data_IF_882916110320
#
_entry.id   IF_882916110320
#
_cell.length_a   1.000
_cell.length_b   1.000
_cell.length_c   1.000
_cell.angle_alpha   90.00
_cell.angle_beta   90.00
_cell.angle_gamma   90.00
#
_symmetry.space_group_name_H-M   'P 1'
#
loop_
_entity.id
_entity.type
_entity.pdbx_description
1 polymer ?
#
# COMPACT_ATOMS: atom_id res chain seq x y z
N UNK A 1 20.77 -5.02 -3.68
CA UNK A 1 19.66 -4.42 -4.96
C UNK A 1 20.18 -5.10 -6.10
N UNK A 2 21.62 -4.92 -6.40
CA UNK A 2 21.89 -5.31 -7.60
C UNK A 2 21.34 -6.63 -7.85
N UNK A 3 22.25 -7.38 -7.05
CA UNK A 3 22.07 -9.01 -7.69
C UNK A 3 20.31 -9.27 -7.24
N UNK A 4 19.83 -8.82 -6.42
CA UNK A 4 18.18 -9.31 -6.70
C UNK A 4 17.56 -8.57 -7.96
N UNK A 5 17.87 -7.41 -8.38
CA UNK A 5 17.16 -6.93 -10.10
C UNK A 5 18.15 -8.25 -10.68
N UNK A 6 19.14 -8.25 -10.88
CA UNK A 6 19.99 -9.12 -11.67
C UNK A 6 19.19 -10.56 -12.00
N UNK A 7 19.29 -11.34 -11.07
CA UNK A 7 18.40 -12.21 -10.71
C UNK A 7 17.00 -12.41 -11.29
N UNK A 8 15.89 -11.07 -11.04
CA UNK A 8 15.13 -11.44 -11.60
C UNK A 8 14.78 -11.06 -13.21
N UNK A 9 15.55 -10.17 -13.56
CA UNK A 9 16.18 -10.04 -15.02
C UNK A 9 16.26 -11.28 -16.01
N UNK A 10 17.13 -12.37 -15.10
CA UNK A 10 18.17 -13.59 -15.46
C UNK A 10 16.57 -14.23 -15.44
N UNK A 11 15.54 -14.28 -14.79
CA UNK A 11 14.50 -15.19 -14.50
C UNK A 11 13.37 -15.05 -15.67
N UNK A 12 13.05 -13.40 -15.86
CA UNK A 12 12.21 -13.46 -17.29
C UNK A 12 12.83 -13.74 -18.10
N UNK A 13 14.46 -13.40 -19.04
CA UNK A 13 14.76 -13.55 -20.00
C UNK A 13 14.92 -15.18 -20.54
N UNK A 14 14.48 -15.57 -19.36
CA UNK A 14 14.50 -17.30 -19.46
C UNK A 14 13.09 -17.51 -19.99
N UNK A 15 12.23 -17.06 -19.98
CA UNK A 15 10.61 -16.87 -20.19
C UNK A 15 10.13 -16.38 -21.50
N UNK A 16 11.13 -15.31 -21.17
CA UNK A 16 10.09 -14.16 -22.31
C UNK A 16 11.72 -13.53 -22.88
N UNK A 17 11.76 -13.62 -24.39
CA UNK A 17 12.61 -13.26 -25.56
C UNK A 17 12.51 -11.30 -25.46
N UNK A 18 11.46 -10.76 -25.18
CA UNK A 18 10.86 -9.14 -25.33
C UNK A 18 10.64 -8.70 -24.29
N UNK A 19 11.08 -8.27 -23.50
CA UNK A 19 10.43 -7.47 -22.48
C UNK A 19 10.72 -5.84 -22.03
N UNK A 20 9.96 -5.13 -21.13
CA UNK A 20 10.40 -3.61 -20.97
C UNK A 20 10.28 -4.01 -18.94
N UNK A 21 11.04 -2.69 -18.57
CA UNK A 21 11.65 -3.20 -17.24
C UNK A 21 11.55 -1.72 -16.38
N UNK A 22 10.37 -1.31 -15.94
CA UNK A 22 10.19 0.04 -14.79
C UNK A 22 10.98 0.53 -14.57
N UNK A 23 11.63 1.55 -14.92
CA UNK A 23 11.89 2.39 -13.86
C UNK A 23 11.89 3.70 -12.88
N UNK A 24 12.36 4.20 -12.07
CA UNK A 24 11.69 4.51 -11.01
C UNK A 24 11.25 6.18 -11.47
N UNK A 25 11.44 6.56 -12.44
CA UNK A 25 10.92 7.85 -13.12
C UNK A 25 9.65 7.45 -13.91
N UNK A 26 8.79 6.06 -14.33
CA UNK A 26 8.02 5.73 -14.93
C UNK A 26 8.41 5.99 -16.36
N UNK A 27 9.53 5.48 -16.78
CA UNK A 27 9.93 5.01 -18.09
C UNK A 27 9.91 3.25 -18.36
N UNK A 28 9.96 2.90 -19.50
CA UNK A 28 10.11 1.59 -19.80
C UNK A 28 11.32 1.28 -20.37
N UNK A 29 11.98 0.87 -19.90
CA UNK A 29 13.46 0.48 -20.22
C UNK A 29 13.75 -0.88 -20.43
N UNK A 30 15.38 -1.16 -21.59
CA UNK A 30 15.36 -2.75 -21.83
C UNK A 30 15.79 -2.98 -20.86
N UNK A 31 16.29 -4.18 -20.54
CA UNK A 31 16.96 -4.98 -19.73
C UNK A 31 18.28 -4.84 -19.39
N UNK A 32 18.94 -4.69 -20.69
CA UNK A 32 20.47 -4.13 -20.87
C UNK A 32 20.64 -2.86 -19.79
N UNK A 33 19.46 -1.79 -20.28
CA UNK A 33 19.75 -0.27 -18.89
C UNK A 33 19.62 -0.45 -18.12
N UNK A 34 18.17 -1.63 -17.46
CA UNK A 34 17.96 -1.89 -16.17
C UNK A 34 19.19 -2.22 -15.28
N UNK A 35 19.94 -3.40 -16.06
CA UNK A 35 21.27 -3.93 -15.85
C UNK A 35 22.82 -3.14 -15.17
N UNK A 36 22.48 -1.96 -16.03
CA UNK A 36 23.21 -0.69 -15.85
C UNK A 36 23.12 -0.22 -14.45
N UNK A 37 22.13 0.59 -14.29
CA UNK A 37 21.53 1.00 -13.33
C UNK A 37 20.45 0.63 -12.02
N UNK A 38 20.87 -0.63 -11.30
CA UNK A 38 19.73 -1.55 -10.86
C UNK A 38 19.01 -0.90 -9.80
N UNK A 39 20.08 0.66 -9.59
CA UNK A 39 19.06 1.04 -8.28
C UNK A 39 17.94 2.02 -8.85
N UNK A 40 18.07 1.93 -10.19
CA UNK A 40 16.71 2.93 -10.96
C UNK A 40 15.96 2.42 -11.43
N UNK A 41 15.78 1.09 -10.76
CA UNK A 41 14.49 -0.22 -10.86
C UNK A 41 14.02 -0.95 -10.04
N UNK A 42 14.96 -0.48 -8.72
CA UNK A 42 14.39 -1.29 -7.86
C UNK A 42 13.33 -0.44 -7.06
N UNK A 43 12.29 -1.59 -6.44
CA UNK A 43 11.36 -0.55 -5.84
C UNK A 43 10.31 0.05 -6.64
N UNK A 44 10.65 -0.10 -8.09
CA UNK A 44 10.01 1.55 -8.93
C UNK A 44 7.94 0.69 -9.68
N UNK A 45 7.71 0.06 -8.65
CA UNK A 45 6.37 -0.08 -8.74
C UNK A 45 4.97 0.54 -8.44
N UNK A 46 5.72 1.90 -7.73
CA UNK A 46 5.03 2.80 -7.56
C UNK A 46 4.62 4.31 -8.48
N UNK A 47 6.18 4.48 -9.45
CA UNK A 47 5.89 5.10 -10.75
C UNK A 47 4.85 4.40 -11.41
N UNK A 48 4.59 3.04 -11.69
CA UNK A 48 3.77 2.88 -12.72
C UNK A 48 2.26 3.43 -12.15
N UNK A 49 2.11 3.22 -10.86
CA UNK A 49 0.78 3.54 -9.97
C UNK A 49 0.52 5.17 -10.48
N UNK A 50 1.89 6.14 -10.16
CA UNK A 50 1.61 7.39 -10.01
C UNK A 50 1.65 7.87 -11.80
N UNK A 51 2.04 7.01 -12.42
CA UNK A 51 1.64 7.55 -13.80
C UNK A 51 0.06 6.98 -14.17
N UNK A 52 -0.63 6.26 -13.80
CA UNK A 52 -1.80 5.77 -14.11
C UNK A 52 -2.75 6.86 -13.27
N UNK A 53 -2.77 7.50 -12.07
CA UNK A 53 -3.35 8.45 -11.95
C UNK A 53 -3.03 9.64 -12.43
N UNK A 54 -1.98 10.25 -12.80
CA UNK A 54 -1.73 11.12 -13.73
C UNK A 54 -2.74 10.96 -15.43
N UNK A 55 -2.91 9.90 -15.59
CA UNK A 55 -3.83 9.36 -16.63
C UNK A 55 -5.10 9.57 -16.71
N UNK A 56 -5.20 8.89 -15.21
CA UNK A 56 -7.01 9.29 -14.74
C UNK A 56 -7.11 10.79 -14.38
N UNK A 57 -6.50 11.86 -14.08
CA UNK A 57 -6.82 13.60 -13.63
C UNK A 57 -5.52 13.74 -14.12
N UNK A 58 -6.11 14.14 -15.75
CA UNK A 58 -4.59 14.98 -16.14
C UNK A 58 -4.35 16.50 -16.12
N UNK A 59 -5.38 17.12 -15.17
CA UNK A 59 -5.74 18.65 -14.83
C UNK A 59 -5.59 18.64 -14.01
N UNK A 60 -5.70 17.32 -12.52
CA UNK A 60 -5.78 17.96 -11.05
C UNK A 60 -4.85 17.37 -10.67
N UNK A 61 -4.21 17.95 -9.40
CA UNK A 61 -3.75 17.47 -7.74
C UNK A 61 -4.52 16.75 -7.43
N UNK A 62 -3.54 15.40 -7.34
CA UNK A 62 -4.00 14.14 -6.96
C UNK A 62 -2.28 13.42 -5.76
N UNK A 63 -3.23 12.78 -5.00
CA UNK A 63 -2.45 11.83 -4.34
C UNK A 63 -2.80 10.24 -4.17
N UNK A 64 -2.55 9.83 -5.12
CA UNK A 64 -2.56 7.98 -5.28
C UNK A 64 -2.10 7.36 -3.58
N UNK A 65 -2.89 6.75 -2.76
CA UNK A 65 -2.54 6.32 -1.75
C UNK A 65 -2.67 4.72 -2.03
N UNK A 66 -1.47 3.74 -2.17
CA UNK A 66 -1.82 2.45 -2.74
C UNK A 66 -1.20 1.69 -1.43
N UNK A 67 -1.54 1.12 -0.85
CA UNK A 67 -2.11 0.24 0.40
C UNK A 67 -1.93 -1.27 -0.01
N UNK A 68 -0.51 -1.76 0.06
CA UNK A 68 -0.03 -3.02 -0.32
C UNK A 68 -0.37 -4.27 1.11
N UNK A 69 0.12 -5.07 1.37
CA UNK A 69 -0.36 -6.01 2.39
C UNK A 69 1.45 -5.72 3.37
N UNK A 70 1.80 -4.70 2.65
CA UNK A 70 3.35 -4.81 3.54
C UNK A 70 3.62 -2.86 4.10
N UNK A 71 3.73 -2.22 3.01
CA UNK A 71 3.59 -0.92 2.48
C UNK A 71 2.90 -0.20 1.71
N UNK A 72 2.70 1.35 2.92
CA UNK A 72 1.85 1.83 1.93
C UNK A 72 1.85 3.03 1.31
N UNK A 73 2.27 3.23 -0.01
CA UNK A 73 2.80 4.20 -1.04
C UNK A 73 1.88 5.45 -1.37
N UNK A 74 2.28 6.70 -0.80
CA UNK A 74 1.88 8.11 -0.88
C UNK A 74 2.54 8.82 -2.37
N UNK A 75 2.22 8.50 -3.44
CA UNK A 75 2.46 9.50 -4.97
C UNK A 75 1.84 10.64 -5.04
N UNK A 76 2.48 11.46 -4.91
CA UNK A 76 2.09 13.00 -5.65
C UNK A 76 1.77 12.98 -7.40
N UNK A 77 0.72 13.35 -7.91
CA UNK A 77 0.53 13.74 -9.48
C UNK A 77 -0.10 15.13 -9.35
N UNK A 78 0.44 15.83 -10.23
CA UNK A 78 0.33 17.49 -10.21
C UNK A 78 0.20 17.64 -12.15
N UNK A 79 -1.30 17.69 -12.40
CA UNK A 79 -1.83 17.89 -13.39
C UNK A 79 -1.03 16.55 -14.52
N UNK A 80 -0.99 15.70 -14.75
CA UNK A 80 -0.82 14.24 -14.61
C UNK A 80 0.75 13.97 -14.97
N UNK A 81 1.38 14.80 -14.19
CA UNK A 81 3.15 14.50 -13.98
C UNK A 81 3.35 13.85 -12.41
N UNK A 82 4.16 12.93 -12.26
CA UNK A 82 4.32 12.57 -10.73
C UNK A 82 5.67 13.98 -9.87
N UNK A 83 5.28 13.84 -9.20
CA UNK A 83 5.79 15.17 -8.62
C UNK A 83 6.14 14.80 -7.01
N UNK A 84 6.65 13.69 -7.32
CA UNK A 84 7.26 12.48 -5.85
C UNK A 84 9.12 13.01 -5.59
N UNK A 85 9.50 13.39 -4.62
CA UNK A 85 10.81 13.60 -4.48
C UNK A 85 11.46 12.56 -4.56
N UNK A 86 11.06 11.14 -3.70
CA UNK A 86 11.77 10.19 -3.20
C UNK A 86 11.55 9.01 -4.70
N UNK A 87 13.18 9.01 -4.67
CA UNK A 87 13.65 8.06 -6.24
C UNK A 87 13.88 7.00 -5.63
N UNK A 88 14.37 6.72 -4.28
CA UNK A 88 14.37 4.98 -3.20
C UNK A 88 13.78 5.46 -2.17
N UNK A 89 13.98 4.07 -1.48
CA UNK A 89 12.92 4.01 -0.54
C UNK A 89 13.78 4.60 0.84
N UNK A 90 14.40 5.06 0.86
CA UNK A 90 15.21 5.54 2.05
C UNK A 90 14.83 7.12 1.84
N UNK A 91 14.92 7.97 0.68
CA UNK A 91 14.46 9.23 0.26
C UNK A 91 13.07 8.88 0.63
N UNK A 92 11.91 8.20 -0.09
CA UNK A 92 10.51 8.03 0.09
C UNK A 92 10.24 8.06 1.34
N UNK A 93 10.55 7.48 2.25
CA UNK A 93 10.43 7.23 3.96
C UNK A 93 10.88 9.14 4.69
N UNK A 94 11.43 9.35 3.88
CA UNK A 94 12.09 10.57 4.45
C UNK A 94 11.06 11.60 3.96
N UNK A 95 10.51 11.23 2.78
CA UNK A 95 9.48 12.63 2.29
C UNK A 95 8.49 12.27 2.63
N UNK A 96 7.63 11.06 2.94
CA UNK A 96 6.70 10.58 3.45
C UNK A 96 5.68 10.02 2.44
N UNK A 97 6.38 9.69 1.51
CA UNK A 97 5.97 9.40 0.22
C UNK A 97 5.76 7.57 0.27
N UNK A 98 6.75 6.89 1.43
CA UNK A 98 6.28 5.69 1.64
C UNK A 98 6.18 5.89 3.35
N UNK A 99 5.27 4.88 3.64
CA UNK A 99 5.44 4.32 5.14
C UNK A 99 5.27 2.87 5.34
N UNK A 100 6.07 2.18 6.18
CA UNK A 100 6.14 0.68 6.28
C UNK A 100 5.24 0.05 6.87
N UNK A 101 3.63 0.28 6.68
CA UNK A 101 2.68 -0.19 7.33
C UNK A 101 1.44 -0.95 6.22
N UNK A 102 1.22 -1.71 6.30
CA UNK A 102 0.22 -2.35 5.21
C UNK A 102 -0.80 -3.34 6.03
N UNK A 103 -1.32 -4.21 5.09
CA UNK A 103 -2.73 -4.68 5.73
C UNK A 103 -2.48 -5.88 6.26
N UNK A 104 -1.34 -7.13 5.96
CA UNK A 104 -1.18 -8.36 6.69
C UNK A 104 0.34 -8.38 7.31
N UNK A 105 0.73 -7.64 7.15
CA UNK A 105 2.58 -8.19 7.19
C UNK A 105 3.43 -7.20 8.47
N UNK A 106 2.52 -6.11 9.24
CA UNK A 106 3.33 -5.08 10.21
C UNK A 106 2.91 -5.76 11.12
N UNK A 107 4.19 -6.27 11.89
CA UNK A 107 4.26 -6.25 13.36
C UNK A 107 3.62 -5.33 14.12
N UNK A 108 2.19 -5.35 14.90
CA UNK A 108 1.71 -4.56 15.64
C UNK A 108 2.73 -3.79 16.39
N UNK A 109 4.13 -4.10 17.10
CA UNK A 109 5.17 -3.32 17.80
C UNK A 109 5.80 -2.32 17.34
N UNK A 110 5.40 -2.40 15.33
CA UNK A 110 6.12 -1.35 14.96
C UNK A 110 4.71 0.00 14.45
N UNK A 111 3.50 -0.13 14.98
CA UNK A 111 2.62 0.37 15.00
C UNK A 111 2.22 0.95 16.15
N UNK A 112 2.19 0.61 17.25
CA UNK A 112 2.14 1.21 18.61
C UNK A 112 3.22 0.43 19.71
N UNK A 113 3.53 1.16 20.78
CA UNK A 113 4.11 0.70 21.81
C UNK A 113 3.09 0.41 23.18
N UNK A 114 2.00 0.95 23.30
CA UNK A 114 1.19 0.90 24.01
C UNK A 114 -0.54 0.65 23.71
N UNK A 115 -1.01 -0.45 24.13
CA UNK A 115 -2.99 -0.55 23.91
C UNK A 115 -3.57 0.06 25.14
N UNK A 116 -5.21 -0.44 24.90
CA UNK A 116 -6.02 -0.55 26.12
C UNK A 116 -6.08 -1.87 26.42
N UNK A 117 -5.94 -2.28 27.80
CA UNK A 117 -6.54 -3.58 28.42
C UNK A 117 -7.31 -3.02 29.31
N UNK A 118 -8.73 -3.46 29.30
CA UNK A 118 -9.40 -3.31 30.54
C UNK A 118 -9.23 -1.90 30.90
N UNK A 119 -9.36 -1.07 29.81
CA UNK A 119 -9.40 0.88 30.38
C UNK A 119 -7.64 1.37 30.35
N UNK A 120 -6.60 0.45 30.45
CA UNK A 120 -5.49 0.87 30.81
C UNK A 120 -4.79 0.70 29.77
N UNK A 121 -3.53 1.65 29.42
CA UNK A 121 -2.57 1.93 28.31
C UNK A 121 -1.28 1.07 28.93
N UNK A 122 -1.22 -0.39 28.60
CA UNK A 122 -0.49 -1.40 28.83
C UNK A 122 0.59 -1.26 27.59
N UNK A 123 1.70 -1.51 27.52
CA UNK A 123 2.87 -1.79 26.84
C UNK A 123 2.79 -2.84 26.15
N UNK A 124 3.34 -3.20 25.20
CA UNK A 124 2.57 -4.27 24.33
C UNK A 124 3.88 -4.70 24.24
N UNK A 125 4.74 -6.12 23.82
CA UNK A 125 6.01 -7.16 23.73
C UNK A 125 6.06 -6.67 22.54
N UNK A 126 7.81 -7.16 22.43
CA UNK A 126 8.46 -6.55 20.71
C UNK A 126 8.44 -7.69 20.10
N UNK A 127 8.23 -9.06 20.42
CA UNK A 127 8.18 -9.76 19.91
C UNK A 127 6.93 -10.39 18.88
N UNK A 128 7.68 -10.47 17.61
CA UNK A 128 6.31 -11.18 16.62
C UNK A 128 5.20 -12.01 16.86
N UNK A 129 4.51 -11.38 17.83
CA UNK A 129 3.24 -12.42 18.34
C UNK A 129 1.89 -11.96 17.47
N UNK A 130 1.32 -10.75 16.95
CA UNK A 130 0.70 -10.36 16.14
C UNK A 130 1.01 -9.17 14.90
N UNK A 131 0.29 -9.46 13.85
CA UNK A 131 0.95 -8.73 12.79
C UNK A 131 -0.84 -7.76 12.38
N UNK A 132 -0.58 -6.54 11.49
CA UNK A 132 -2.07 -6.01 11.04
C UNK A 132 -2.85 -6.70 10.68
N UNK A 133 -2.26 -7.90 9.74
CA UNK A 133 -3.09 -9.13 9.29
C UNK A 133 -4.62 -9.38 10.55
N UNK A 134 -4.09 -9.78 11.22
CA UNK A 134 -4.75 -10.21 12.45
C UNK A 134 -5.72 -9.09 13.43
N UNK A 135 -5.33 -8.07 13.15
CA UNK A 135 -6.44 -6.65 13.48
C UNK A 135 -7.04 -6.41 12.33
N UNK A 136 -6.79 -6.70 10.79
CA UNK A 136 -7.78 -6.63 10.10
C UNK A 136 -8.85 -7.46 10.41
N UNK A 137 -8.59 -8.60 10.42
CA UNK A 137 -9.28 -10.18 10.41
C UNK A 137 -10.28 -10.17 11.27
N UNK A 138 -9.64 -9.43 12.56
CA UNK A 138 -10.81 -9.55 13.88
C UNK A 138 -11.43 -7.83 13.91
N UNK A 139 -11.64 -7.08 13.07
CA UNK A 139 -12.51 -5.76 12.98
C UNK A 139 -12.79 -6.25 11.82
N UNK A 140 -13.15 -7.53 11.07
CA UNK A 140 -13.65 -7.56 9.56
C UNK A 140 -13.47 -6.70 8.22
N UNK A 141 -12.56 -5.80 8.24
CA UNK A 141 -11.77 -4.98 7.15
C UNK A 141 -11.41 -6.28 6.29
N UNK A 142 -10.67 -7.48 6.54
CA UNK A 142 -10.72 -8.36 5.43
C UNK A 142 -11.37 -9.70 6.08
N UNK A 143 -11.42 -10.73 4.87
CA UNK A 143 -11.79 -12.11 5.01
C UNK A 143 -10.90 -13.05 5.17
N UNK A 144 -11.02 -14.23 5.37
CA UNK A 144 -9.84 -15.16 6.00
C UNK A 144 -8.99 -15.45 4.59
N UNK A 145 -9.98 -15.32 3.44
CA UNK A 145 -9.02 -15.59 1.82
C UNK A 145 -8.04 -14.70 1.62
N UNK A 146 -8.54 -13.73 2.07
CA UNK A 146 -7.58 -12.28 1.82
C UNK A 146 -6.31 -12.34 3.14
N UNK A 147 -6.15 -13.56 4.05
CA UNK A 147 -5.00 -13.86 4.83
C UNK A 147 -4.20 -14.46 3.97
N UNK A 148 -3.48 -14.12 3.06
CA UNK A 148 -2.49 -14.69 1.96
C UNK A 148 -1.08 -15.00 2.37
N UNK A 149 -0.58 -14.34 3.94
CA UNK A 149 0.53 -14.76 4.39
C UNK A 149 0.59 -15.64 5.70
N UNK A 150 1.79 -16.50 6.16
CA UNK A 150 1.78 -17.14 7.13
C UNK A 150 1.55 -16.06 8.23
N UNK A 151 1.18 -16.66 9.39
CA UNK A 151 1.06 -15.68 10.49
C UNK A 151 1.83 -16.13 11.65
N UNK A 152 2.18 -15.38 12.51
CA UNK A 152 3.05 -15.20 13.27
C UNK A 152 3.91 -16.60 14.04
N UNK A 153 2.70 -17.24 14.45
CA UNK A 153 2.28 -18.86 15.28
C UNK A 153 2.50 -19.89 14.60
N UNK A 154 2.10 -19.78 13.09
CA UNK A 154 2.18 -21.05 11.87
C UNK A 154 0.89 -21.68 12.15
N UNK A 155 -0.22 -21.04 12.51
CA UNK A 155 -1.36 -21.28 12.64
C UNK A 155 -2.25 -21.14 11.90
N UNK A 156 -3.60 -21.51 11.77
CA UNK A 156 -4.54 -20.89 11.07
C UNK A 156 -5.16 -19.33 10.49
N UNK A 157 -5.75 -18.77 10.31
CA UNK A 157 -6.74 -17.77 9.92
C UNK A 157 -8.00 -17.60 10.18
N UNK A 158 -8.40 -18.10 11.55
CA UNK A 158 -9.93 -17.95 12.05
C UNK A 158 -9.28 -17.02 12.93
N UNK A 159 -10.57 -16.28 12.95
CA UNK A 159 -11.12 -15.10 13.98
C UNK A 159 -10.63 -15.05 15.28
N UNK A 160 -10.41 -16.47 15.47
CA UNK A 160 -10.47 -16.86 17.15
C UNK A 160 -8.95 -16.96 17.30
N UNK A 161 -8.26 -17.54 16.11
CA UNK A 161 -6.93 -17.53 15.97
C UNK A 161 -6.24 -16.31 16.29
N UNK A 162 -6.49 -15.40 15.36
CA UNK A 162 -6.07 -13.65 15.30
C UNK A 162 -6.33 -13.07 16.52
N UNK A 163 -7.43 -13.34 17.42
CA UNK A 163 -7.91 -12.94 18.55
C UNK A 163 -6.67 -13.76 19.64
N UNK A 164 -6.45 -14.60 19.54
CA UNK A 164 -5.34 -15.50 20.30
C UNK A 164 -4.25 -15.01 20.15
N UNK A 165 -3.49 -14.41 19.04
CA UNK A 165 -2.61 -13.94 18.68
C UNK A 165 -2.51 -11.82 18.93
N UNK A 166 -3.40 -11.73 19.15
CA UNK A 166 -3.04 -10.04 19.33
C UNK A 166 -3.41 -9.89 20.77
N UNK A 167 -4.17 -11.05 21.64
CA UNK A 167 -3.67 -10.79 23.31
C UNK A 167 -2.37 -11.56 23.53
N UNK A 168 -1.60 -12.01 22.82
CA UNK A 168 -0.55 -12.51 23.25
C UNK A 168 0.62 -11.46 23.21
N UNK A 169 0.36 -10.52 22.34
CA UNK A 169 0.88 -9.01 22.10
C UNK A 169 1.08 -8.26 23.20
N UNK A 170 0.04 -8.57 24.65
CA UNK A 170 -0.03 -7.88 25.77
C UNK A 170 0.78 -9.37 26.67
N UNK A 171 1.39 -9.64 26.30
CA UNK A 171 1.86 -11.47 27.14
C UNK A 171 0.58 -11.85 28.16
N UNK A 172 -0.33 -11.76 27.03
CA UNK A 172 -1.64 -12.35 27.73
C UNK A 172 -2.14 -13.94 26.74
N UNK A 173 -3.91 -14.14 27.11
CA UNK A 173 -4.55 -15.21 26.38
C UNK A 173 -6.07 -15.09 26.75
N UNK A 174 -6.75 -15.57 25.75
CA UNK A 174 -7.97 -15.93 25.60
C UNK A 174 -8.74 -16.30 26.91
N UNK A 175 -7.86 -16.59 28.47
CA UNK A 175 -8.57 -16.69 29.60
C UNK A 175 -8.05 -15.48 30.72
N UNK A 176 -7.36 -14.66 30.07
CA UNK A 176 -7.02 -13.54 30.77
C UNK A 176 -7.76 -12.30 30.15
N UNK A 177 -8.08 -12.59 28.80
CA UNK A 177 -8.79 -11.01 28.16
C UNK A 177 -10.07 -11.84 27.69
N UNK A 178 -11.37 -11.34 27.13
CA UNK A 178 -12.41 -11.11 26.85
C UNK A 178 -12.28 -10.67 25.66
N UNK A 179 -13.44 -11.53 24.67
CA UNK A 179 -13.32 -11.01 23.01
C UNK A 179 -12.94 -9.34 22.89
N UNK A 180 -14.02 -8.74 23.60
CA UNK A 180 -14.11 -7.53 23.72
C UNK A 180 -12.67 -6.46 24.06
N UNK A 181 -11.97 -6.99 25.21
CA UNK A 181 -10.43 -6.61 25.45
C UNK A 181 -10.27 -6.88 24.14
N UNK A 182 -9.79 -7.84 23.79
CA UNK A 182 -8.94 -7.96 22.17
C UNK A 182 -9.60 -7.05 20.92
N UNK A 183 -10.65 -6.84 20.79
CA UNK A 183 -11.36 -6.02 19.81
C UNK A 183 -10.84 -4.41 20.34
N UNK A 184 -11.10 -4.12 21.67
CA UNK A 184 -10.74 -2.85 21.56
C UNK A 184 -8.79 -2.46 21.65
N UNK A 185 -8.31 -3.93 21.50
CA UNK A 185 -6.52 -3.45 21.45
C UNK A 185 -6.41 -2.97 19.82
N UNK A 186 -7.59 -4.29 19.09
CA UNK A 186 -7.03 -4.11 17.51
C UNK A 186 -7.58 -2.50 17.15
N UNK A 187 -9.15 -2.03 17.26
CA UNK A 187 -9.51 -1.12 16.89
C UNK A 187 -8.62 0.39 17.65
N UNK A 188 -7.69 -0.04 18.52
CA UNK A 188 -6.45 1.18 19.17
C UNK A 188 -5.62 0.90 17.98
N UNK A 189 -5.13 -0.03 17.67
CA UNK A 189 -3.77 -0.11 16.82
C UNK A 189 -4.15 0.05 15.45
N UNK A 190 -5.57 -0.75 15.00
CA UNK A 190 -5.83 0.14 13.83
C UNK A 190 -6.08 1.91 13.59
N UNK A 191 -6.69 2.51 14.78
CA UNK A 191 -6.72 3.97 14.53
C UNK A 191 -5.15 4.84 14.70
N UNK A 192 -4.49 3.50 15.16
CA UNK A 192 -2.73 4.35 15.18
C UNK A 192 -2.56 3.82 13.78
N UNK A 193 -2.74 2.93 13.60
CA UNK A 193 -2.19 2.68 11.61
C UNK A 193 -2.52 3.59 10.72
N UNK A 194 -4.35 4.53 11.05
CA UNK A 194 -4.31 5.43 10.05
C UNK A 194 -3.74 6.40 10.56
N UNK A 195 -3.24 6.86 11.77
CA UNK A 195 -2.41 8.02 11.74
C UNK A 195 -0.84 8.27 11.40
N UNK A 196 -0.59 6.70 11.39
CA UNK A 196 0.65 6.65 10.41
C UNK A 196 0.99 7.28 9.02
N UNK A 197 -0.32 6.76 8.56
CA UNK A 197 -0.99 6.85 7.13
C UNK A 197 -1.35 8.39 6.85
N UNK A 198 -2.39 8.96 7.72
CA UNK A 198 -2.45 10.36 7.99
C UNK A 198 -1.49 11.47 7.72
N UNK A 199 -0.32 10.82 9.03
CA UNK A 199 0.97 11.80 8.96
C UNK A 199 1.57 12.28 7.94
N UNK A 200 2.29 11.12 7.33
CA UNK A 200 2.97 10.57 6.43
C UNK A 200 2.12 11.49 4.49
N UNK A 201 0.54 11.25 4.70
CA UNK A 201 0.04 12.30 3.75
C UNK A 201 0.08 13.65 4.15
N UNK A 202 -0.21 14.45 5.14
CA UNK A 202 0.04 15.53 5.54
C UNK A 202 1.37 16.00 5.36
N UNK A 203 2.55 15.20 5.86
CA UNK A 203 3.81 15.28 5.13
C UNK A 203 3.94 15.94 3.74
N UNK A 204 3.52 15.21 3.01
CA UNK A 204 3.31 15.12 1.34
C UNK A 204 2.52 16.52 1.38
N UNK A 205 1.72 16.39 1.60
CA UNK A 205 0.82 18.50 1.62
C UNK A 205 1.16 19.08 1.52
N UNK A 206 2.20 19.19 2.48
CA UNK A 206 2.71 20.25 3.58
C UNK A 206 3.99 20.84 2.88
N UNK A 207 5.07 19.90 1.87
CA UNK A 207 5.42 20.01 1.48
C UNK A 207 4.97 20.44 -0.25
N UNK A 208 4.47 19.90 -0.59
CA UNK A 208 4.10 20.41 -1.47
C UNK A 208 3.03 21.86 -1.96
N UNK A 209 2.77 22.53 -0.15
CA UNK A 209 1.95 23.33 -0.38
C UNK A 209 0.67 23.39 -0.96
N UNK A 210 0.24 21.93 -0.86
CA UNK A 210 -1.08 21.86 -1.53
C UNK A 210 -2.16 21.81 -0.64
N UNK A 211 -3.44 22.75 -0.63
CA UNK A 211 -4.50 23.21 0.39
C UNK A 211 -5.60 21.93 0.16
N UNK A 212 -5.48 21.45 -0.96
CA UNK A 212 -6.88 20.49 -1.47
C UNK A 212 -6.04 19.78 -2.69
N UNK A 213 -6.60 18.09 -2.48
CA UNK A 213 -5.95 17.17 -3.79
C UNK A 213 -7.06 16.55 -3.86
N UNK A 214 -7.47 15.66 -4.69
CA UNK A 214 -8.45 14.69 -5.65
C UNK A 214 -7.56 12.89 -4.68
N UNK A 215 -7.82 12.19 -4.25
CA UNK A 215 -6.96 11.09 -3.70
C UNK A 215 -7.56 9.60 -4.42
N UNK A 216 -6.53 9.12 -5.35
CA UNK A 216 -6.90 7.67 -6.01
C UNK A 216 -6.48 7.22 -4.68
N UNK A 217 -7.17 5.86 -4.46
CA UNK A 217 -6.72 4.86 -3.37
C UNK A 217 -6.93 3.39 -4.51
N UNK A 218 -5.43 2.86 -3.75
CA UNK A 218 -5.97 1.37 -4.67
C UNK A 218 -4.90 0.35 -3.54
N UNK A 219 -4.84 -1.23 -3.73
CA UNK A 219 -4.52 -2.32 -2.87
C UNK A 219 -5.51 -2.69 -2.43
N UNK A 220 -4.96 -3.57 -1.47
CA UNK A 220 -5.77 -4.47 -0.28
C UNK A 220 -6.63 -3.68 0.47
N UNK A 221 -5.37 -2.31 0.90
CA UNK A 221 -6.06 -1.40 2.23
C UNK A 221 -6.94 -0.33 1.31
N UNK A 222 -7.35 -0.43 0.38
CA UNK A 222 -8.05 0.81 -0.46
C UNK A 222 -9.45 1.42 0.16
N UNK A 223 -9.91 0.47 0.55
CA UNK A 223 -11.38 1.05 0.90
C UNK A 223 -11.14 1.39 3.01
N UNK A 224 -10.32 1.06 3.07
CA UNK A 224 -10.66 1.22 4.89
C UNK A 224 -9.31 1.57 5.43
N UNK A 225 -7.86 1.93 5.09
CA UNK A 225 -6.53 2.58 5.42
C UNK A 225 -6.65 3.09 4.24
N UNK A 226 -6.39 3.40 3.03
CA UNK A 226 -6.00 4.66 1.95
C UNK A 226 -7.20 5.54 1.90
N UNK A 227 -8.55 5.35 2.37
CA UNK A 227 -9.43 6.20 2.14
C UNK A 227 -9.98 7.01 3.72
N UNK A 228 -9.88 5.70 4.91
CA UNK A 228 -10.33 6.31 5.66
C UNK A 228 -9.10 7.63 6.52
N UNK A 229 -7.63 6.94 5.99
CA UNK A 229 -6.30 8.37 6.66
C UNK A 229 -6.54 9.73 5.95
N UNK A 230 -7.31 9.53 4.68
CA UNK A 230 -7.13 10.64 3.85
C UNK A 230 -8.67 11.65 3.55
N UNK A 231 -9.47 10.88 4.45
CA UNK A 231 -10.68 11.73 5.17
C UNK A 231 -9.91 12.48 6.30
N UNK A 232 -9.43 11.56 7.29
CA UNK A 232 -8.69 12.25 8.17
C UNK A 232 -7.82 13.57 8.15
N UNK A 233 -7.18 13.47 7.00
CA UNK A 233 -5.93 14.53 6.07
C UNK A 233 -6.87 15.23 5.76
N UNK A 234 -8.11 15.24 5.77
CA UNK A 234 -9.16 16.50 5.11
C UNK A 234 -9.17 16.50 4.14
N UNK A 235 -8.66 15.52 3.10
CA UNK A 235 -9.01 15.42 1.93
C UNK A 235 -10.68 14.76 1.59
N UNK A 236 -11.51 15.47 0.79
CA UNK A 236 -12.87 15.10 0.86
C UNK A 236 -13.25 14.41 -0.55
N UNK A 237 -12.48 14.42 -1.58
CA UNK A 237 -12.88 13.86 -2.89
C UNK A 237 -12.10 12.36 -3.39
N UNK A 238 -12.50 11.54 -2.41
CA UNK A 238 -11.75 10.09 -2.87
C UNK A 238 -12.52 9.17 -3.45
N UNK A 239 -11.58 8.67 -4.58
CA UNK A 239 -12.15 7.66 -5.39
C UNK A 239 -11.13 6.24 -5.82
N UNK A 240 -11.77 5.02 -5.52
CA UNK A 240 -11.11 3.74 -5.72
C UNK A 240 -10.66 3.49 -7.33
N UNK A 241 -9.57 3.05 -7.63
CA UNK A 241 -9.25 2.50 -9.07
C UNK A 241 -10.10 1.72 -9.42
N UNK A 242 -10.69 0.79 -8.16
CA UNK A 242 -11.76 -0.17 -8.42
C UNK A 242 -13.22 0.03 -8.85
N UNK A 243 -13.66 1.64 -8.31
CA UNK A 243 -14.62 2.28 -8.67
C UNK A 243 -15.09 2.66 -9.72
N UNK A 244 -13.17 3.46 -10.10
CA UNK A 244 -12.97 3.99 -11.46
C UNK A 244 -12.86 3.42 -12.83
N UNK A 245 -12.04 2.07 -12.41
CA UNK A 245 -11.85 1.05 -13.88
C UNK A 245 -12.05 0.24 -14.09
N UNK A 246 -11.79 -0.97 -12.66
CA UNK A 246 -12.40 -2.14 -13.07
C UNK A 246 -12.04 -3.09 -11.38
N UNK A 247 -12.94 -4.04 -11.07
CA UNK A 247 -12.36 -4.82 -9.92
C UNK A 247 -11.21 -5.04 -9.33
N UNK A 248 -10.74 -5.82 -10.84
CA UNK A 248 -9.72 -6.35 -10.53
C UNK A 248 -8.11 -5.67 -10.64
N UNK A 249 -8.59 -4.38 -10.99
CA UNK A 249 -7.21 -3.40 -11.00
C UNK A 249 -6.69 -3.09 -10.29
N UNK A 250 -7.77 -3.08 -8.84
CA UNK A 250 -7.03 -2.88 -7.32
C UNK A 250 -6.10 -3.54 -7.18
N UNK A 251 -6.33 -4.59 -6.57
CA UNK A 251 -5.44 -6.18 -5.88
C UNK A 251 -4.34 -6.08 -6.76
N UNK A 252 -3.75 -5.46 -8.44
CA UNK A 252 -2.87 -5.46 -9.37
C UNK A 252 -2.33 -4.03 -9.54
N UNK A 253 -2.63 -3.14 -9.34
CA UNK A 253 -2.93 -1.49 -9.28
C UNK A 253 -1.42 -1.73 -10.25
N UNK A 254 0.15 -1.71 -9.69
CA UNK A 254 1.39 -1.64 -10.62
C UNK A 254 1.07 -2.49 -11.84
N UNK A 255 0.64 -3.63 -11.71
CA UNK A 255 0.60 -4.44 -13.19
C UNK A 255 0.11 -3.88 -14.12
N UNK A 256 -1.44 -3.56 -13.68
CA UNK A 256 -2.29 -3.03 -14.83
C UNK A 256 -1.68 -2.23 -14.92
N UNK A 257 -1.30 -0.72 -14.28
CA UNK A 257 -0.67 0.52 -14.76
C UNK A 257 0.35 0.06 -15.75
N UNK A 258 1.41 -1.19 -15.41
CA UNK A 258 2.22 -1.33 -16.24
C UNK A 258 2.24 -1.60 -17.83
N UNK A 259 0.84 -2.49 -17.62
CA UNK A 259 0.33 -2.80 -18.96
C UNK A 259 -0.34 -2.27 -20.17
N UNK A 260 -0.66 -1.17 -19.29
CA UNK A 260 -0.90 0.20 -20.25
C UNK A 260 -0.32 1.65 -20.91
N UNK A 261 1.18 0.81 -19.69
CA UNK A 261 2.04 2.10 -20.06
C UNK A 261 3.01 1.15 -21.70
N UNK A 262 2.63 -0.03 -21.27
CA UNK A 262 3.12 -1.17 -22.60
C UNK A 262 2.32 -0.36 -23.45
N UNK A 263 0.92 -0.39 -23.49
CA UNK A 263 0.04 -0.37 -24.44
C UNK A 263 0.56 0.80 -25.45
N UNK A 264 0.46 1.90 -24.84
CA UNK A 264 1.24 3.47 -25.23
C UNK A 264 2.76 3.18 -26.16
N UNK A 265 3.32 2.48 -25.37
CA UNK A 265 4.79 2.24 -26.07
C UNK A 265 4.65 1.63 -27.18
N UNK A 266 3.48 0.68 -27.69
CA UNK A 266 3.13 -0.30 -28.47
C UNK A 266 2.37 1.02 -29.40
N UNK A 267 2.19 2.35 -29.51
CA UNK A 267 1.02 3.59 -29.98
C UNK A 267 -0.45 2.91 -29.87
N UNK A 268 -0.54 2.23 -29.00
CA UNK A 268 -2.05 2.32 -28.39
C UNK A 268 -2.32 3.40 -27.75
N UNK A 269 -3.09 4.15 -27.68
CA UNK A 269 -3.81 5.86 -27.21
C UNK A 269 -4.53 4.87 -25.92
N UNK A 270 -3.60 5.25 -24.46
CA UNK A 270 -4.53 5.40 -23.24
C UNK A 270 -4.85 6.15 -22.73
N UNK A 271 -5.83 6.82 -23.23
CA UNK A 271 -6.84 7.90 -22.65
C UNK A 271 -7.47 7.38 -21.64
N UNK A 272 -8.02 8.50 -20.55
CA UNK A 272 -8.78 9.15 -19.34
C UNK A 272 -10.16 8.06 -20.21
N UNK A 273 -10.78 8.39 -20.91
CA UNK A 273 -11.71 8.17 -21.38
C UNK A 273 -11.72 5.91 -21.68
N UNK A 274 -10.26 5.76 -22.17
CA UNK A 274 -9.97 4.26 -22.49
C UNK A 274 -10.14 3.63 -21.02
N UNK A 275 -9.69 4.46 -20.15
CA UNK A 275 -9.35 3.69 -18.78
C UNK A 275 -10.61 3.71 -18.00
N UNK A 276 -11.31 4.53 -18.07
CA UNK A 276 -12.68 4.90 -17.74
C UNK A 276 -13.95 3.70 -18.37
N UNK A 277 -13.55 3.38 -19.71
CA UNK A 277 -14.65 2.18 -20.59
C UNK A 277 -14.05 0.96 -20.01
N UNK A 278 -13.19 0.64 -19.08
CA UNK A 278 -12.41 -0.66 -18.65
C UNK A 278 -13.52 -1.13 -17.91
N UNK A 279 -14.39 -0.24 -17.25
CA UNK A 279 -15.83 -0.19 -15.82
C UNK A 279 -16.71 -1.71 -16.77
N UNK A 280 -16.35 -2.65 -16.05
CA UNK A 280 -17.47 -3.68 -16.16
C UNK A 280 -18.63 -3.33 -15.58
N UNK A 281 -19.84 -3.50 -15.54
CA UNK A 281 -21.38 -2.92 -14.50
C UNK A 281 -21.46 -3.69 -13.39
#
# INVERSE_FOLDING_TARGET
>A
KREGVNFILDVIANTCEHFHVLDVKANLITPEEARNGPLNVASANWAATGWLAGKLFPEDRVLAVDVGSTTTSIIPVDRGSIVAEGLNDIEKLAYGELVYTGVLRTNIAAIVDKVPVKGILTRISAEFFASSGDVHLVLGNIKQEDYSVETANGRGVSVEEAMARLARAVCGDLELLSREDVISIARYVYERQLLQVEEAILQVLSRLKWRSAKVLTLGLGSKFIAREAALKAGLREVSSLEDMVCRGASSTGPAFALACMLLEKRSISVSRDFLLSLRED
#
